data_IF_502752590965
#
_entry.id   IF_502752590965
#
_cell.length_a   1.000
_cell.length_b   1.000
_cell.length_c   1.000
_cell.angle_alpha   90.00
_cell.angle_beta   90.00
_cell.angle_gamma   90.00
#
_symmetry.space_group_name_H-M   'P 1'
#
loop_
_entity.id
_entity.type
_entity.pdbx_description
1 polymer ?
#
# COMPACT_ATOMS: atom_id res chain seq x y z
N UNK A 1 -13.56 -13.22 14.85
CA UNK A 1 -12.60 -12.49 14.37
C UNK A 1 -13.10 -11.23 13.81
N UNK A 2 -12.71 -9.73 13.45
CA UNK A 2 -13.08 -8.57 12.73
C UNK A 2 -13.26 -9.22 11.01
N UNK A 3 -14.28 -9.07 10.59
CA UNK A 3 -14.35 -9.57 9.26
C UNK A 3 -13.25 -9.28 8.14
N UNK A 4 -12.24 -8.05 9.24
CA UNK A 4 -11.20 -7.62 7.53
C UNK A 4 -10.03 -8.28 7.84
N UNK A 5 -9.72 -8.95 8.68
CA UNK A 5 -8.55 -10.07 9.24
C UNK A 5 -8.26 -11.00 8.34
N UNK A 6 -6.81 -11.59 7.81
CA UNK A 6 -6.15 -12.75 6.72
C UNK A 6 -6.31 -13.76 7.62
N UNK A 7 -7.17 -14.92 6.82
CA UNK A 7 -7.26 -16.14 7.60
C UNK A 7 -5.96 -16.75 7.54
N UNK A 8 -5.91 -18.05 8.13
CA UNK A 8 -4.66 -18.23 8.51
C UNK A 8 -4.18 -19.27 7.42
N UNK A 9 -5.21 -19.35 6.11
CA UNK A 9 -5.00 -19.58 4.92
C UNK A 9 -4.10 -18.69 3.89
N UNK A 10 -4.75 -17.89 3.82
CA UNK A 10 -3.76 -16.89 3.50
C UNK A 10 -2.87 -16.05 3.76
N UNK A 11 -2.66 -15.87 5.50
CA UNK A 11 -1.63 -15.97 6.23
C UNK A 11 -0.51 -16.21 5.73
N UNK A 12 -0.78 -17.93 5.13
CA UNK A 12 0.57 -19.16 5.25
C UNK A 12 0.69 -19.09 3.86
N UNK A 13 0.25 -18.45 2.28
CA UNK A 13 0.55 -18.07 1.12
C UNK A 13 1.28 -17.23 1.24
N UNK A 14 1.21 -15.60 1.64
CA UNK A 14 1.54 -14.63 1.94
C UNK A 14 3.06 -14.56 2.47
N UNK A 15 3.19 -15.54 3.79
CA UNK A 15 4.44 -16.13 4.40
C UNK A 15 5.67 -16.38 3.88
N UNK A 16 4.95 -17.07 2.66
CA UNK A 16 6.16 -17.67 1.44
C UNK A 16 6.71 -16.69 0.66
N UNK A 17 5.65 -16.04 0.02
CA UNK A 17 5.90 -14.70 -0.63
C UNK A 17 7.05 -13.83 0.28
N UNK A 18 6.59 -13.30 1.53
CA UNK A 18 7.60 -12.75 1.97
C UNK A 18 8.44 -13.20 2.62
N UNK A 19 8.80 -14.06 2.97
CA UNK A 19 10.49 -15.11 3.36
C UNK A 19 11.08 -15.29 1.61
N UNK A 20 10.64 -14.92 0.38
CA UNK A 20 11.29 -15.06 -0.68
C UNK A 20 11.83 -13.91 -1.11
N UNK A 21 11.02 -12.42 -0.15
CA UNK A 21 11.98 -11.68 -0.29
C UNK A 21 12.41 -10.85 0.47
N UNK A 22 13.20 -12.27 1.11
CA UNK A 22 14.11 -11.77 2.20
C UNK A 22 13.68 -11.10 3.57
N UNK A 23 12.06 -10.96 3.83
CA UNK A 23 11.36 -10.49 4.65
C UNK A 23 11.41 -11.17 6.26
N UNK A 24 12.34 -11.27 6.82
CA UNK A 24 12.40 -12.34 8.44
C UNK A 24 11.07 -12.48 8.51
N UNK A 25 10.97 -13.39 9.24
CA UNK A 25 9.91 -13.89 10.14
C UNK A 25 9.86 -13.40 11.68
N UNK A 26 9.21 -12.44 11.82
CA UNK A 26 9.28 -12.12 13.35
C UNK A 26 8.09 -12.36 13.75
N UNK A 27 7.84 -12.75 15.12
CA UNK A 27 6.50 -13.02 15.65
C UNK A 27 5.20 -12.06 15.48
N UNK A 28 6.26 -10.79 15.13
CA UNK A 28 4.70 -9.71 15.16
C UNK A 28 4.77 -9.49 13.59
N UNK A 29 5.00 -9.95 12.64
CA UNK A 29 4.39 -9.64 10.84
C UNK A 29 3.30 -8.91 10.71
N UNK A 30 3.02 -10.72 11.22
CA UNK A 30 1.47 -11.11 10.72
C UNK A 30 0.80 -9.79 10.99
N UNK A 31 0.63 -9.06 12.71
CA UNK A 31 -0.04 -8.20 13.14
C UNK A 31 0.39 -7.08 12.96
N UNK A 32 1.81 -6.81 12.00
CA UNK A 32 2.25 -5.53 11.25
C UNK A 32 1.58 -5.55 10.13
N UNK A 33 1.78 -6.91 8.92
CA UNK A 33 0.78 -6.43 8.07
C UNK A 33 -0.72 -6.27 7.99
N UNK A 34 -1.51 -7.02 9.29
CA UNK A 34 -3.39 -7.04 9.32
C UNK A 34 -3.21 -5.53 9.85
N UNK A 35 -2.17 -4.82 10.47
CA UNK A 35 -2.69 -3.13 11.10
C UNK A 35 -2.75 -2.72 9.49
N UNK A 36 -1.12 -2.63 8.90
CA UNK A 36 -1.41 -2.20 7.20
C UNK A 36 -2.44 -2.21 6.47
N UNK A 37 -3.25 -4.08 6.43
CA UNK A 37 -3.94 -4.08 5.71
C UNK A 37 -5.22 -3.27 6.25
N UNK A 38 -6.04 -3.50 7.18
CA UNK A 38 -6.84 -2.40 8.37
C UNK A 38 -6.60 -0.92 7.98
N UNK A 39 -5.86 -0.61 8.24
CA UNK A 39 -5.97 0.77 7.80
C UNK A 39 -6.07 1.34 5.87
N UNK A 40 -5.71 0.57 4.97
CA UNK A 40 -6.15 0.52 3.90
C UNK A 40 -7.69 0.50 4.04
N UNK A 41 -7.83 -0.70 4.41
CA UNK A 41 -9.61 -0.77 4.09
C UNK A 41 -10.76 0.03 4.72
N UNK A 42 -10.51 0.77 5.91
CA UNK A 42 -10.69 1.57 6.42
C UNK A 42 -10.40 2.79 6.73
N UNK A 43 -9.32 3.38 5.94
CA UNK A 43 -9.23 4.72 6.21
C UNK A 43 -8.60 5.25 7.26
N UNK A 44 -8.81 4.68 7.93
CA UNK A 44 -8.47 5.55 9.41
C UNK A 44 -6.98 5.74 9.33
N UNK A 45 -7.08 7.15 10.49
CA UNK A 45 -5.61 7.75 10.51
C UNK A 45 -4.75 6.87 11.42
N UNK A 46 -3.49 6.83 11.01
CA UNK A 46 -2.42 5.92 11.73
C UNK A 46 -2.36 6.08 13.13
N UNK A 47 -2.88 6.98 14.04
CA UNK A 47 -3.03 6.91 15.58
C UNK A 47 -4.55 6.18 16.09
N UNK A 48 -5.04 5.91 15.15
CA UNK A 48 -6.30 5.34 15.60
C UNK A 48 -6.67 3.53 15.40
N UNK A 49 -5.13 3.58 14.90
CA UNK A 49 -5.37 1.80 14.42
C UNK A 49 -5.25 1.46 15.90
N UNK A 50 -6.14 0.30 16.16
CA UNK A 50 -6.44 -0.56 17.41
C UNK A 50 -5.20 -0.94 17.79
N UNK A 51 -5.34 -1.03 19.12
CA UNK A 51 -3.79 -1.56 19.95
C UNK A 51 -3.74 -2.86 20.02
N UNK A 52 -4.38 -3.64 19.56
CA UNK A 52 -4.51 -5.27 19.35
C UNK A 52 -3.22 -5.32 18.28
N UNK A 53 -3.25 -4.10 17.38
CA UNK A 53 -2.15 -3.99 16.57
C UNK A 53 -0.76 -3.86 16.91
N UNK A 54 -0.85 -3.65 18.02
CA UNK A 54 0.67 -2.87 18.48
C UNK A 54 0.47 -1.47 18.55
N UNK A 55 1.51 -0.54 18.90
CA UNK A 55 1.74 0.84 19.54
C UNK A 55 1.42 1.35 17.48
N UNK A 56 0.87 2.27 17.61
CA UNK A 56 0.64 3.44 16.57
C UNK A 56 1.61 3.77 15.49
N UNK A 57 2.23 3.78 16.29
CA UNK A 57 3.86 5.07 16.01
C UNK A 57 5.00 4.04 15.15
N UNK A 58 4.81 2.87 16.38
CA UNK A 58 6.02 1.93 16.17
C UNK A 58 5.60 1.28 14.72
N UNK A 59 3.75 0.75 14.35
CA UNK A 59 3.69 0.72 12.82
C UNK A 59 3.74 1.57 12.17
N UNK A 60 3.28 3.01 12.24
CA UNK A 60 4.15 3.61 10.92
C UNK A 60 5.29 3.92 10.72
N UNK A 61 6.29 4.17 11.61
CA UNK A 61 7.70 3.98 11.40
C UNK A 61 8.33 3.04 10.85
N UNK A 62 7.64 1.73 10.55
CA UNK A 62 8.10 0.59 10.01
C UNK A 62 7.32 0.13 8.51
N UNK A 63 5.96 0.73 8.46
CA UNK A 63 5.52 1.35 7.80
C UNK A 63 6.19 1.73 6.54
N UNK A 64 6.44 2.99 6.84
CA UNK A 64 7.25 4.01 6.09
C UNK A 64 9.05 3.46 5.50
N UNK A 65 9.72 3.09 7.14
CA UNK A 65 10.80 2.13 6.47
C UNK A 65 10.60 1.41 5.54
N UNK A 66 9.46 0.47 5.25
CA UNK A 66 9.45 -0.81 4.46
C UNK A 66 8.82 0.26 2.94
N UNK A 67 8.18 1.29 2.69
CA UNK A 67 7.69 2.06 1.79
C UNK A 67 9.27 2.88 1.48
N UNK A 68 10.21 3.65 2.33
CA UNK A 68 11.35 3.78 1.61
C UNK A 68 12.26 2.96 1.08
N UNK A 69 12.40 1.88 1.57
CA UNK A 69 12.67 0.62 0.85
C UNK A 69 12.39 -0.34 -0.12
N UNK A 70 11.05 0.37 -0.68
CA UNK A 70 10.80 -0.71 -1.81
C UNK A 70 10.02 -2.09 -1.51
N UNK A 71 10.20 -2.17 -0.01
CA UNK A 71 9.53 -3.50 0.51
C UNK A 71 8.05 -3.67 -0.12
N UNK A 72 7.18 -2.82 0.00
CA UNK A 72 6.06 -3.08 -0.19
C UNK A 72 5.98 -2.90 -1.63
N UNK A 73 6.63 -2.05 -2.72
CA UNK A 73 6.29 -2.05 -3.72
C UNK A 73 6.76 -3.56 -4.76
N UNK A 74 8.24 -4.53 -4.62
CA UNK A 74 8.37 -5.68 -4.35
C UNK A 74 7.19 -6.25 -4.28
N UNK A 75 6.34 -6.38 -3.18
CA UNK A 75 5.37 -7.28 -2.65
C UNK A 75 4.39 -7.58 -3.25
N UNK A 76 4.19 -6.16 -4.14
CA UNK A 76 3.23 -5.82 -4.64
C UNK A 76 3.12 -6.32 -6.47
N UNK A 77 4.32 -6.48 -6.89
CA UNK A 77 5.37 -6.13 -8.37
C UNK A 77 4.82 -8.09 -8.19
N UNK A 78 5.13 -8.70 -6.81
CA UNK A 78 5.18 -9.98 -6.82
C UNK A 78 3.72 -11.07 -7.19
N UNK A 79 2.60 -10.08 -6.30
CA UNK A 79 1.80 -10.29 -6.45
C UNK A 79 0.63 -9.92 -7.85
N UNK A 80 0.95 -8.99 -8.34
CA UNK A 80 0.91 -8.74 -9.59
C UNK A 80 1.32 -9.66 -11.22
N UNK A 81 2.36 -10.94 -10.60
CA UNK A 81 3.54 -10.58 -11.41
C UNK A 81 2.18 -12.03 -12.38
N UNK A 82 1.26 -12.26 -12.37
CA UNK A 82 0.51 -13.16 -13.20
C UNK A 82 -1.05 -12.36 -13.27
N UNK A 83 -0.82 -11.45 -13.83
CA UNK A 83 -2.25 -10.78 -14.03
C UNK A 83 -3.36 -11.88 -15.30
N UNK A 84 -4.75 -11.63 -15.25
CA UNK A 84 -5.09 -11.57 -16.41
C UNK A 84 -5.60 -10.60 -17.58
N UNK A 85 -4.65 -10.45 -18.80
CA UNK A 85 -4.43 -9.45 -19.43
C UNK A 85 -5.69 -9.70 -20.70
N UNK A 86 -6.60 -10.64 -20.54
CA UNK A 86 -8.01 -10.06 -21.56
C UNK A 86 -8.16 -8.70 -21.71
N UNK A 87 -8.52 -8.08 -20.34
CA UNK A 87 -8.76 -6.28 -20.35
C UNK A 87 -7.88 -6.04 -19.68
N UNK A 88 -7.67 -4.75 -19.93
CA UNK A 88 -6.48 -3.54 -18.81
C UNK A 88 -7.50 -2.25 -18.61
N UNK A 89 -7.49 -2.10 -18.10
CA UNK A 89 -8.63 -0.99 -17.67
C UNK A 89 -7.52 0.50 -16.92
N UNK A 90 -7.30 1.35 -17.38
CA UNK A 90 -6.77 2.64 -16.76
C UNK A 90 -7.18 3.67 -16.62
N UNK A 91 -7.13 3.86 -14.76
CA UNK A 91 -8.14 4.93 -14.16
C UNK A 91 -6.87 6.35 -13.77
N UNK A 92 -7.37 6.89 -13.27
CA UNK A 92 -6.16 8.05 -12.95
C UNK A 92 -7.14 9.31 -11.66
N UNK A 93 -6.63 9.01 -10.72
CA UNK A 93 -6.94 10.28 -9.23
C UNK A 93 -6.09 11.61 -9.30
N UNK A 94 -6.49 12.98 -9.44
CA UNK A 94 -5.64 14.06 -8.86
C UNK A 94 -5.59 14.25 -7.77
N UNK A 95 -4.57 14.54 -6.46
CA UNK A 95 -4.87 14.92 -5.41
C UNK A 95 -4.20 16.30 -5.67
N UNK A 96 -5.41 17.66 -5.38
CA UNK A 96 -4.40 19.18 -5.56
C UNK A 96 -3.68 19.10 -4.11
N UNK A 97 -2.41 19.87 -4.73
CA UNK A 97 -1.61 20.29 -3.72
C UNK A 97 -1.81 21.61 -3.04
N UNK A 98 -1.43 21.50 -2.33
CA UNK A 98 -1.41 22.91 -1.00
C UNK A 98 -0.98 24.15 -1.91
N UNK A 99 -1.68 25.14 -2.04
CA UNK A 99 -1.03 26.35 -2.58
C UNK A 99 0.53 26.69 -2.26
N UNK A 100 0.85 26.41 -1.43
CA UNK A 100 2.58 26.67 -1.14
C UNK A 100 3.19 25.72 -0.91
N UNK A 101 3.08 24.71 -1.49
CA UNK A 101 3.52 23.15 -1.98
C UNK A 101 4.70 23.04 -3.07
N UNK A 102 4.49 24.25 -3.71
CA UNK A 102 5.36 24.50 -5.24
C UNK A 102 6.86 24.68 -5.11
N UNK A 103 7.11 24.89 -3.86
CA UNK A 103 8.76 25.16 -3.33
C UNK A 103 10.07 24.75 -3.64
N UNK A 104 9.82 23.06 -3.66
CA UNK A 104 10.36 22.02 -3.44
C UNK A 104 10.93 21.45 -4.98
N UNK A 105 12.02 21.14 -5.49
CA UNK A 105 11.79 20.31 -6.86
C UNK A 105 11.70 18.79 -6.57
N UNK A 106 11.34 18.29 -7.44
CA UNK A 106 11.09 16.36 -7.24
C UNK A 106 10.07 16.29 -6.77
N UNK A 107 8.98 17.06 -6.55
CA UNK A 107 7.66 16.24 -5.30
C UNK A 107 6.35 16.09 -6.06
N UNK A 108 6.49 15.43 -7.61
CA UNK A 108 5.81 14.80 -8.58
C UNK A 108 5.02 15.73 -8.19
N UNK A 109 5.19 16.97 -8.27
CA UNK A 109 3.51 18.22 -8.45
C UNK A 109 3.87 18.56 -9.72
N UNK A 110 2.41 19.20 -10.69
CA UNK A 110 2.65 19.71 -11.75
C UNK A 110 1.27 20.55 -11.73
N UNK A 111 1.26 21.50 -12.99
CA UNK A 111 0.16 22.72 -13.36
C UNK A 111 -0.52 21.61 -14.12
N UNK A 112 -2.19 21.80 -13.18
CA UNK A 112 -3.42 21.76 -14.03
C UNK A 112 -4.06 22.62 -13.91
N UNK A 113 -5.43 22.26 -14.91
CA UNK A 113 -6.72 23.51 -14.77
C UNK A 113 -6.88 24.07 -12.94
N UNK A 114 -6.95 23.06 -11.92
CA UNK A 114 -6.63 23.10 -10.69
C UNK A 114 -5.92 23.62 -10.07
N UNK A 115 -5.02 24.22 -10.78
CA UNK A 115 -3.87 24.43 -10.05
C UNK A 115 -2.76 23.55 -9.87
N UNK A 116 -1.97 23.35 -9.26
CA UNK A 116 -0.51 22.54 -8.40
C UNK A 116 -1.88 21.50 -8.12
N UNK A 117 -1.21 20.14 -8.53
CA UNK A 117 -1.70 18.74 -8.12
C UNK A 117 -0.58 17.75 -8.54
N UNK A 118 -0.99 17.23 -8.09
CA UNK A 118 0.03 15.14 -8.57
C UNK A 118 -1.11 13.94 -9.49
N UNK A 119 -0.85 13.48 -10.35
CA UNK A 119 -2.07 13.06 -10.58
C UNK A 119 -1.64 11.22 -10.54
N UNK A 120 -1.91 10.64 -9.89
CA UNK A 120 -1.57 8.78 -9.96
C UNK A 120 -2.36 8.25 -10.31
N UNK A 121 -1.85 7.39 -11.42
CA UNK A 121 -2.86 6.29 -12.60
C UNK A 121 -2.81 4.97 -12.03
N UNK A 122 -3.66 4.20 -12.24
CA UNK A 122 -3.80 2.77 -11.80
C UNK A 122 -4.12 2.15 -12.51
N UNK A 123 -3.81 1.17 -13.23
CA UNK A 123 -3.76 -0.17 -14.61
C UNK A 123 -4.21 -1.36 -13.71
N UNK A 124 -5.31 -2.09 -14.25
CA UNK A 124 -6.19 -2.90 -13.02
C UNK A 124 -6.55 -4.02 -14.72
N UNK A 125 -6.31 -5.30 -14.03
CA UNK A 125 -6.57 -6.71 -15.22
C UNK A 125 -7.95 -6.73 -14.73
N UNK A 126 -8.39 -7.65 -15.97
CA UNK A 126 -10.02 -7.85 -16.21
C UNK A 126 -10.59 -8.11 -14.89
N UNK A 127 -9.98 -8.18 -13.54
CA UNK A 127 -10.40 -8.67 -12.55
C UNK A 127 -10.77 -7.67 -11.51
N UNK A 128 -10.03 -6.37 -11.71
CA UNK A 128 -10.26 -5.59 -11.18
C UNK A 128 -9.23 -5.62 -9.93
N UNK A 129 -8.40 -6.09 -10.22
CA UNK A 129 -6.61 -6.57 -9.19
C UNK A 129 -5.47 -5.23 -10.06
N UNK A 130 -4.99 -4.56 -9.21
CA UNK A 130 -4.30 -3.92 -9.89
C UNK A 130 -3.22 -4.63 -10.20
N UNK A 131 -2.02 -4.21 -11.38
CA UNK A 131 -1.30 -4.30 -11.85
C UNK A 131 -0.16 -3.37 -12.19
N UNK A 132 -0.46 -1.85 -11.70
CA UNK A 132 0.77 -0.92 -11.81
C UNK A 132 0.39 0.28 -11.09
N UNK A 133 0.76 1.69 -10.98
CA UNK A 133 0.62 2.29 -10.59
C UNK A 133 1.44 3.92 -10.47
#
# INVERSE_FOLDING_TARGET
MPRTMLTDQHWQKLKVILRNLSIHHNSNLRNFIEAILYRIRTGCPWRDIPCCFGHSNSIFKRFNRWSSSGKLLRLFKLLASCPDMEWIFIDGSHVRAHQHSAGIANQSISKSVGGNSSKIHLIVDAHGNPIDF
#
